data_IF_575454930068
#
_entry.id   IF_575454930068
#
_cell.length_a   1.000
_cell.length_b   1.000
_cell.length_c   1.000
_cell.angle_alpha   90.00
_cell.angle_beta   90.00
_cell.angle_gamma   90.00
#
_symmetry.space_group_name_H-M   'P 1'
#
loop_
_entity.id
_entity.type
_entity.pdbx_description
1 polymer ?
#
# COMPACT_ATOMS: atom_id res chain seq x y z
N UNK A 1 -7.60 9.75 -9.87
CA UNK A 1 -7.07 10.59 -9.11
C UNK A 1 -6.46 9.60 -8.14
N UNK A 2 -6.68 8.85 -7.54
CA UNK A 2 -6.55 8.26 -5.89
C UNK A 2 -5.79 7.02 -6.63
N UNK A 3 -6.47 6.22 -7.66
CA UNK A 3 -5.38 5.19 -8.30
C UNK A 3 -4.18 5.96 -8.99
N UNK A 4 -4.14 6.98 -9.92
CA UNK A 4 -3.08 7.60 -10.42
C UNK A 4 -2.04 8.28 -9.28
N UNK A 5 -2.41 8.72 -8.36
CA UNK A 5 -1.68 8.92 -7.06
C UNK A 5 -0.45 7.89 -6.70
N UNK A 6 -1.17 6.61 -6.66
CA UNK A 6 -0.77 5.21 -5.99
C UNK A 6 0.08 4.17 -7.09
N UNK A 7 -0.27 4.48 -8.16
CA UNK A 7 -0.41 3.68 -9.60
C UNK A 7 1.01 4.27 -10.35
N UNK A 8 1.26 5.13 -10.97
CA UNK A 8 2.07 5.87 -11.34
C UNK A 8 3.27 7.04 -10.91
N UNK A 9 2.70 7.47 -9.42
CA UNK A 9 3.71 8.31 -8.74
C UNK A 9 4.63 7.12 -7.58
N UNK A 10 3.35 6.44 -6.65
CA UNK A 10 3.64 6.12 -6.15
C UNK A 10 4.74 6.64 -4.68
N UNK A 11 5.80 5.82 -4.49
CA UNK A 11 6.78 6.16 -3.96
C UNK A 11 8.16 7.26 -4.51
N UNK A 12 7.95 8.10 -5.38
CA UNK A 12 8.60 9.14 -6.14
C UNK A 12 7.91 10.36 -5.27
N UNK A 13 6.59 10.59 -5.12
CA UNK A 13 6.32 11.67 -4.33
C UNK A 13 5.06 10.63 -3.62
N UNK A 14 5.15 10.82 -2.12
CA UNK A 14 4.06 9.82 -1.41
C UNK A 14 3.35 10.78 -0.74
N UNK A 15 3.50 12.25 -1.26
CA UNK A 15 2.30 13.21 -0.67
C UNK A 15 1.20 13.01 -1.56
N UNK A 16 1.58 12.22 -2.52
CA UNK A 16 0.67 12.30 -3.97
C UNK A 16 -1.25 11.57 -3.75
N UNK A 17 -0.83 10.38 -2.65
CA UNK A 17 -1.86 9.81 -2.64
C UNK A 17 -2.68 10.89 -1.71
N UNK A 18 -1.95 11.57 -0.52
CA UNK A 18 -2.95 12.08 0.59
C UNK A 18 -3.74 13.53 -0.18
N UNK A 19 -2.77 13.84 -1.00
CA UNK A 19 -3.69 15.37 -2.07
C UNK A 19 -4.75 14.77 -2.73
N UNK A 20 -4.40 13.35 -3.31
CA UNK A 20 -5.74 13.22 -3.76
C UNK A 20 -6.86 12.64 -3.35
N UNK A 21 -6.61 12.04 -2.08
CA UNK A 21 -7.61 11.64 -0.75
C UNK A 21 -7.95 13.35 -0.41
N UNK A 22 -7.53 14.58 -0.37
CA UNK A 22 -7.96 15.12 -0.06
C UNK A 22 -8.69 16.13 -0.73
N UNK A 23 -8.39 15.68 -2.12
CA UNK A 23 -9.50 16.48 -3.23
C UNK A 23 -10.66 15.23 -3.61
N UNK A 24 -11.01 13.98 -2.75
CA UNK A 24 -12.09 13.28 -3.32
C UNK A 24 -12.85 13.86 -1.86
N UNK A 25 -12.39 14.41 -0.87
CA UNK A 25 -13.19 14.56 0.59
C UNK A 25 -13.54 15.96 -0.15
N UNK A 26 -12.73 17.23 -0.57
CA UNK A 26 -13.50 18.23 -0.84
C UNK A 26 -14.25 18.33 -1.58
N UNK A 27 -14.23 17.49 -3.13
CA UNK A 27 -15.15 17.05 -4.17
C UNK A 27 -16.37 17.07 -3.65
N UNK A 28 -16.45 15.53 -2.48
CA UNK A 28 -17.51 14.99 -1.92
C UNK A 28 -18.23 16.27 -1.39
N UNK A 29 -17.81 17.00 -0.43
CA UNK A 29 -18.35 17.89 0.54
C UNK A 29 -19.12 19.30 -0.26
N UNK A 30 -18.02 19.67 -1.12
CA UNK A 30 -18.52 20.83 -2.04
C UNK A 30 -19.48 19.85 -3.25
N UNK A 31 -19.46 19.23 -3.74
CA UNK A 31 -20.41 18.56 -4.88
C UNK A 31 -20.10 19.59 -5.95
N UNK A 32 -20.52 19.48 -7.14
CA UNK A 32 -20.45 20.31 -8.60
C UNK A 32 -21.08 21.52 -8.59
N UNK A 33 -20.80 22.69 -9.20
CA UNK A 33 -19.73 22.75 -10.13
C UNK A 33 -18.68 23.50 -9.07
N UNK A 34 -18.71 23.10 -7.76
CA UNK A 34 -18.03 24.28 -7.04
C UNK A 34 -16.71 23.64 -6.46
N UNK A 35 -16.64 21.82 -7.01
CA UNK A 35 -15.67 21.61 -6.65
C UNK A 35 -14.57 21.45 -8.01
N UNK A 36 -14.83 21.79 -9.11
CA UNK A 36 -14.23 22.02 -10.37
C UNK A 36 -12.44 21.94 -9.91
N UNK A 37 -12.19 23.47 -9.18
CA UNK A 37 -10.80 23.79 -9.10
C UNK A 37 -10.04 22.74 -8.14
N UNK A 38 -10.36 22.15 -7.62
CA UNK A 38 -10.02 20.76 -6.37
C UNK A 38 -9.99 20.06 -7.41
N UNK A 39 -10.66 20.00 -8.22
CA UNK A 39 -10.15 17.86 -9.46
C UNK A 39 -9.29 18.93 -10.20
N UNK A 40 -8.89 20.22 -11.08
CA UNK A 40 -8.14 20.46 -11.68
C UNK A 40 -7.01 20.68 -10.81
N UNK A 41 -6.82 21.14 -9.88
CA UNK A 41 -5.52 21.58 -9.06
C UNK A 41 -5.15 20.20 -9.10
N UNK A 42 -5.87 19.30 -8.73
CA UNK A 42 -4.89 17.37 -8.14
C UNK A 42 -4.68 17.14 -9.16
N UNK A 43 -5.33 17.11 -10.76
CA UNK A 43 -5.19 16.73 -11.64
C UNK A 43 -3.76 16.89 -12.36
N UNK A 44 -3.34 18.63 -12.17
CA UNK A 44 -1.85 19.21 -12.66
C UNK A 44 -1.02 18.86 -11.86
N UNK A 45 -1.44 19.05 -10.48
CA UNK A 45 0.09 17.88 -9.29
C UNK A 45 0.20 16.81 -9.70
N UNK A 46 -0.90 15.56 -10.09
CA UNK A 46 -0.22 14.54 -10.40
C UNK A 46 0.22 14.57 -11.90
N UNK A 47 0.12 15.42 -12.60
CA UNK A 47 0.36 15.32 -13.84
C UNK A 47 2.30 15.52 -13.52
N UNK A 48 2.20 16.58 -12.87
CA UNK A 48 3.93 17.38 -12.84
C UNK A 48 4.72 16.55 -11.90
N UNK A 49 3.57 15.62 -11.09
CA UNK A 49 4.61 14.76 -9.83
C UNK A 49 6.12 14.42 -10.67
N UNK A 50 6.88 13.72 -10.24
CA UNK A 50 7.91 12.18 -10.72
C UNK A 50 7.10 11.16 -10.67
N UNK A 51 7.03 10.56 -11.71
CA UNK A 51 6.50 9.04 -11.59
C UNK A 51 7.30 8.07 -11.14
N UNK A 52 6.86 7.07 -10.35
CA UNK A 52 7.00 5.79 -10.69
C UNK A 52 5.90 4.63 -10.14
N UNK A 53 5.96 3.21 -11.03
CA UNK A 53 5.23 2.38 -10.72
C UNK A 53 5.83 1.22 -10.26
N UNK A 54 7.03 1.58 -9.54
CA UNK A 54 7.64 0.59 -8.99
C UNK A 54 6.91 -0.66 -7.70
N UNK A 55 6.39 0.21 -7.08
CA UNK A 55 5.28 -0.49 -5.80
C UNK A 55 3.82 -1.37 -6.50
N UNK A 56 3.53 -0.45 -7.50
CA UNK A 56 2.56 -1.37 -8.89
C UNK A 56 3.00 -2.37 -9.41
N UNK A 57 4.10 -2.82 -9.24
CA UNK A 57 4.85 -3.97 -10.03
C UNK A 57 5.25 -4.67 -9.29
N UNK A 58 6.00 -4.37 -8.17
CA UNK A 58 6.34 -5.17 -7.20
C UNK A 58 5.05 -5.77 -6.59
N UNK A 59 3.87 -5.37 -6.38
CA UNK A 59 2.96 -5.90 -5.81
C UNK A 59 2.20 -6.78 -6.95
N UNK A 60 2.16 -6.93 -8.01
CA UNK A 60 2.05 -7.54 -8.97
C UNK A 60 2.84 -8.95 -9.13
N UNK A 61 4.29 -8.42 -9.06
CA UNK A 61 5.04 -9.66 -8.75
C UNK A 61 4.85 -10.60 -7.22
N UNK A 62 4.65 -9.70 -6.87
CA UNK A 62 4.49 -10.71 -5.19
C UNK A 62 3.20 -11.51 -5.25
N UNK A 63 2.07 -11.46 -6.41
CA UNK A 63 0.52 -11.75 -6.01
C UNK A 63 0.79 -12.65 -7.27
N UNK A 64 1.78 -12.74 -8.83
CA UNK A 64 2.37 -14.09 -9.13
C UNK A 64 3.10 -14.70 -8.76
N UNK A 65 4.15 -14.32 -7.93
CA UNK A 65 4.45 -15.65 -6.80
C UNK A 65 3.69 -16.82 -6.07
N UNK A 66 2.90 -15.55 -5.57
CA UNK A 66 1.64 -16.43 -4.33
C UNK A 66 0.66 -17.43 -4.98
N UNK A 67 0.38 -16.90 -6.15
CA UNK A 67 -0.27 -17.68 -7.26
C UNK A 67 -0.03 -19.13 -8.26
N UNK A 68 1.49 -18.98 -8.14
CA UNK A 68 2.40 -19.50 -8.96
C UNK A 68 2.56 -20.81 -7.92
N UNK A 69 2.95 -20.48 -6.77
CA UNK A 69 3.32 -21.25 -5.70
C UNK A 69 2.19 -22.26 -5.23
N UNK A 70 0.94 -22.10 -5.62
CA UNK A 70 -0.42 -23.09 -4.91
C UNK A 70 0.06 -24.21 -4.78
N UNK A 71 0.16 -24.80 -3.65
CA UNK A 71 -0.07 -26.37 -3.31
C UNK A 71 1.47 -26.77 -2.73
N UNK A 72 2.54 -25.39 -3.33
CA UNK A 72 4.07 -25.22 -2.30
C UNK A 72 4.37 -24.19 -1.64
N UNK A 73 3.26 -23.83 -0.92
CA UNK A 73 3.34 -22.54 -0.05
C UNK A 73 4.18 -23.47 1.47
N UNK A 74 5.01 -22.67 1.41
CA UNK A 74 5.29 -23.12 3.06
C UNK A 74 5.09 -22.13 3.86
N UNK A 75 4.45 -22.65 5.26
CA UNK A 75 4.37 -22.04 6.34
C UNK A 75 4.77 -21.05 6.65
N UNK A 76 4.40 -19.70 7.76
CA UNK A 76 5.08 -18.61 7.86
C UNK A 76 6.52 -18.92 8.58
N UNK A 77 7.24 -18.98 8.89
CA UNK A 77 8.20 -19.21 9.37
C UNK A 77 8.18 -18.98 11.61
N UNK A 78 8.86 -20.08 11.93
CA UNK A 78 8.44 -20.24 13.19
C UNK A 78 8.46 -18.73 14.09
N UNK A 79 9.72 -18.17 13.43
CA UNK A 79 10.29 -16.86 14.14
C UNK A 79 9.49 -15.29 14.01
N UNK A 80 8.79 -15.83 13.10
CA UNK A 80 7.90 -14.79 12.76
C UNK A 80 6.02 -15.38 12.96
N UNK A 81 6.03 -16.28 13.73
CA UNK A 81 4.76 -16.80 14.02
C UNK A 81 4.20 -16.08 15.56
N UNK A 82 3.00 -15.08 15.32
CA UNK A 82 2.54 -15.11 16.70
C UNK A 82 2.39 -16.23 17.79
N UNK A 83 2.64 -16.15 18.54
CA UNK A 83 3.19 -17.02 19.90
C UNK A 83 2.25 -16.47 21.63
N UNK A 84 0.80 -16.39 21.36
CA UNK A 84 -0.16 -15.91 22.25
C UNK A 84 -0.42 -16.96 23.83
N UNK A 85 -0.14 -18.10 23.28
CA UNK A 85 -0.30 -18.91 23.90
C UNK A 85 0.90 -19.94 24.28
N UNK A 86 0.68 -20.21 25.93
CA UNK A 86 1.62 -21.26 26.48
C UNK A 86 2.26 -22.51 25.49
N UNK A 87 1.46 -23.01 25.27
CA UNK A 87 1.47 -24.12 24.32
C UNK A 87 2.57 -23.78 23.01
N UNK A 88 2.08 -22.22 22.45
CA UNK A 88 2.52 -22.38 21.15
C UNK A 88 3.80 -21.56 21.30
N UNK A 89 4.37 -20.91 22.53
CA UNK A 89 5.69 -20.69 23.32
C UNK A 89 6.77 -21.85 23.34
N UNK A 90 6.05 -23.13 23.69
CA UNK A 90 6.73 -24.28 23.78
C UNK A 90 7.26 -24.57 22.53
N UNK A 91 5.83 -24.79 21.87
CA UNK A 91 6.63 -24.98 20.59
C UNK A 91 7.07 -24.13 19.11
N UNK A 92 8.04 -23.30 20.13
CA UNK A 92 9.15 -22.62 19.21
C UNK A 92 8.32 -21.33 18.55
N UNK A 93 7.15 -21.25 18.98
CA UNK A 93 6.41 -19.77 17.85
C UNK A 93 7.15 -18.52 18.62
N UNK A 94 7.50 -17.31 17.21
CA UNK A 94 8.09 -16.54 17.57
C UNK A 94 9.89 -16.57 18.71
N UNK A 95 10.06 -17.67 18.55
CA UNK A 95 11.41 -17.89 19.36
C UNK A 95 12.36 -17.43 18.36
N UNK A 96 13.63 -16.50 18.89
CA UNK A 96 14.64 -15.83 18.01
C UNK A 96 13.98 -14.69 17.31
N UNK A 97 12.41 -14.36 17.62
CA UNK A 97 12.10 -13.17 16.93
C UNK A 97 12.87 -11.68 16.92
N UNK A 98 13.53 -10.96 16.18
CA UNK A 98 14.64 -10.31 16.40
C UNK A 98 13.07 -8.80 16.37
N UNK A 99 13.20 -7.91 17.36
CA UNK A 99 12.47 -6.77 17.63
C UNK A 99 13.31 -5.96 17.17
N UNK A 100 12.76 -5.07 16.12
CA UNK A 100 13.62 -3.97 15.51
C UNK A 100 12.82 -2.59 16.93
N UNK A 101 13.81 -1.99 17.03
CA UNK A 101 13.32 -0.62 18.00
C UNK A 101 12.48 0.41 16.87
#
# INVERSE_FOLDING_TARGET
>A
LIRFASEDIGLADPSALTQAVACYQASHFLGMPECNVVLAQCTAYLALAPKSVAVYRAIGAAQKVVKDSVGQNEGVPLHLRNAPTKLMKDLGYGKDYIYPP
#
